data_IF_046255423502
#
_entry.id   IF_046255423502
#
_cell.length_a   1.000
_cell.length_b   1.000
_cell.length_c   1.000
_cell.angle_alpha   90.00
_cell.angle_beta   90.00
_cell.angle_gamma   90.00
#
_symmetry.space_group_name_H-M   'P 1'
#
loop_
_entity.id
_entity.type
_entity.pdbx_description
1 polymer ?
#
# COMPACT_ATOMS: atom_id res chain seq x y z
N UNK A 1 13.65 17.97 5.79
CA UNK A 1 13.55 16.90 5.09
C UNK A 1 14.93 16.38 4.73
N UNK A 2 15.05 15.03 5.12
CA UNK A 2 16.86 14.79 4.75
C UNK A 2 16.93 15.10 3.10
N UNK A 3 18.11 14.90 2.41
CA UNK A 3 18.00 15.51 1.08
C UNK A 3 18.66 14.05 0.38
N UNK A 4 18.83 13.36 1.17
CA UNK A 4 19.23 11.68 0.95
C UNK A 4 17.99 10.80 0.02
N UNK A 5 16.82 11.62 0.50
CA UNK A 5 15.33 10.59 0.77
C UNK A 5 14.14 11.89 -0.50
N UNK A 6 14.66 12.73 -0.08
CA UNK A 6 12.86 13.68 -0.42
C UNK A 6 12.83 13.80 -2.15
N UNK A 7 13.61 13.32 -2.67
CA UNK A 7 13.46 13.38 -4.01
C UNK A 7 12.64 11.91 -5.02
N UNK A 8 13.23 10.82 -3.73
CA UNK A 8 12.99 9.79 -4.87
C UNK A 8 11.47 9.42 -4.78
N UNK A 9 11.02 8.49 -5.32
CA UNK A 9 9.93 7.56 -5.59
C UNK A 9 9.39 6.99 -4.18
N UNK A 10 8.13 6.87 -3.30
CA UNK A 10 7.90 6.62 -2.50
C UNK A 10 7.57 4.99 -2.88
N UNK A 11 7.60 4.40 -4.07
CA UNK A 11 7.73 3.02 -4.51
C UNK A 11 9.44 2.42 -4.41
N UNK A 12 10.28 3.25 -3.91
CA UNK A 12 11.42 3.17 -4.29
C UNK A 12 11.87 3.26 -2.88
N UNK A 13 11.83 4.35 -2.47
CA UNK A 13 12.03 4.73 -0.66
C UNK A 13 11.45 4.11 0.29
N UNK A 14 10.76 3.44 0.16
CA UNK A 14 9.69 2.44 1.09
C UNK A 14 10.03 1.15 1.38
N UNK A 15 11.23 0.99 0.07
CA UNK A 15 12.30 -0.29 0.61
C UNK A 15 13.37 -0.40 0.99
N UNK A 16 13.96 0.98 0.93
CA UNK A 16 15.34 1.74 1.80
C UNK A 16 15.08 1.23 3.29
N UNK A 17 15.81 0.49 3.26
CA UNK A 17 15.63 0.16 4.71
C UNK A 17 16.85 0.96 5.80
N UNK A 18 17.35 2.11 5.06
CA UNK A 18 17.97 2.98 5.67
C UNK A 18 16.74 4.46 5.91
N UNK A 19 15.69 4.11 4.96
CA UNK A 19 14.98 5.47 5.53
C UNK A 19 14.00 5.00 6.44
N UNK A 20 13.59 3.74 6.62
CA UNK A 20 12.37 2.69 6.70
C UNK A 20 12.41 1.41 6.90
N UNK A 21 13.18 0.84 8.25
CA UNK A 21 13.66 -0.66 7.77
C UNK A 21 12.05 -1.51 8.20
N UNK A 22 11.99 -2.77 7.45
CA UNK A 22 10.99 -3.55 7.75
C UNK A 22 9.93 -4.06 6.95
N UNK A 23 9.65 -2.83 6.13
CA UNK A 23 8.98 -2.70 5.07
C UNK A 23 9.20 -3.49 3.95
N UNK A 24 8.30 -4.48 3.80
CA UNK A 24 8.81 -5.38 2.39
C UNK A 24 7.71 -5.17 1.35
N UNK A 25 7.72 -5.62 0.24
CA UNK A 25 7.19 -5.53 -0.89
C UNK A 25 6.10 -5.64 -1.03
N UNK A 26 5.00 -6.21 -0.48
CA UNK A 26 3.46 -6.18 0.13
C UNK A 26 2.85 -4.70 0.85
N UNK A 27 3.81 -4.54 1.75
CA UNK A 27 3.35 -3.29 2.47
C UNK A 27 3.50 -1.84 1.69
N UNK A 28 4.53 -1.89 1.09
CA UNK A 28 4.86 -0.76 0.18
C UNK A 28 2.91 -0.71 -0.28
N UNK A 29 2.92 -1.73 -1.13
CA UNK A 29 1.64 -1.51 -2.13
C UNK A 29 0.32 -0.81 -1.60
N UNK A 30 0.37 -1.65 0.05
CA UNK A 30 -0.27 -1.47 0.70
C UNK A 30 -1.06 -0.12 1.90
N UNK A 31 0.01 0.63 2.16
CA UNK A 31 0.48 1.12 2.80
C UNK A 31 0.39 2.94 1.93
N UNK A 32 1.01 2.74 0.96
CA UNK A 32 0.70 3.47 -0.08
C UNK A 32 -1.26 3.67 -0.60
N UNK A 33 -1.18 2.60 -1.03
CA UNK A 33 -3.28 2.65 -0.82
C UNK A 33 -3.91 2.86 0.37
N UNK A 34 -3.22 2.77 1.37
CA UNK A 34 -4.07 3.14 2.27
C UNK A 34 -3.76 5.00 2.72
N UNK A 35 -2.81 5.34 2.56
CA UNK A 35 -2.44 6.63 2.62
C UNK A 35 -3.29 7.34 1.43
N UNK A 36 -3.42 6.61 -0.09
CA UNK A 36 -4.27 7.00 -0.89
C UNK A 36 -3.00 8.61 -1.93
N UNK A 37 -1.65 7.69 -1.90
CA UNK A 37 -0.88 8.29 -2.55
C UNK A 37 -0.42 7.35 -3.62
N UNK A 38 0.22 7.91 -4.59
CA UNK A 38 0.32 7.24 -5.81
C UNK A 38 1.72 6.88 -5.70
N UNK A 39 2.04 5.75 -6.13
CA UNK A 39 3.57 4.78 -6.26
C UNK A 39 4.77 5.79 -6.24
N UNK A 40 4.38 6.75 -7.49
CA UNK A 40 5.83 7.39 -8.05
C UNK A 40 5.10 8.94 -7.32
N UNK A 41 4.63 9.02 -6.52
CA UNK A 41 4.57 10.35 -5.72
C UNK A 41 6.17 10.68 -5.33
N UNK A 42 6.60 11.76 -4.87
CA UNK A 42 7.83 11.92 -4.12
C UNK A 42 7.45 12.55 -2.68
N UNK A 43 8.36 12.54 -1.62
CA UNK A 43 8.22 13.17 -0.51
C UNK A 43 7.80 14.91 -0.77
N UNK A 44 8.52 15.12 -1.80
CA UNK A 44 8.33 16.92 -2.30
C UNK A 44 6.84 17.36 -2.73
N UNK A 45 6.46 15.86 -3.65
CA UNK A 45 5.22 16.43 -4.34
C UNK A 45 4.05 16.68 -3.72
N UNK A 46 4.07 15.73 -2.63
CA UNK A 46 3.31 15.92 -0.98
C UNK A 46 3.16 17.21 -0.23
N UNK A 47 1.77 17.45 -0.19
CA UNK A 47 1.52 18.25 0.77
C UNK A 47 1.88 17.32 2.62
N UNK A 48 1.84 18.40 3.73
CA UNK A 48 2.18 17.85 4.69
C UNK A 48 1.40 17.35 5.33
N UNK A 49 -0.08 16.89 5.43
CA UNK A 49 -1.04 16.24 5.39
C UNK A 49 -0.93 14.98 4.86
N UNK A 50 -0.44 14.78 3.48
CA UNK A 50 -0.33 13.36 2.78
C UNK A 50 0.94 12.57 3.21
N UNK A 51 1.92 13.46 3.90
CA UNK A 51 3.13 12.91 4.20
C UNK A 51 3.11 12.32 5.98
N UNK A 52 1.74 13.14 6.77
CA UNK A 52 1.59 12.60 7.99
C UNK A 52 0.41 11.56 7.83
N UNK A 53 -0.61 11.63 6.63
CA UNK A 53 -1.33 10.10 6.28
C UNK A 53 -0.45 8.80 6.00
N UNK A 54 0.14 9.26 5.02
CA UNK A 54 1.50 8.26 4.89
C UNK A 54 1.81 7.86 5.91
N UNK A 55 3.00 8.71 7.25
CA UNK A 55 3.27 8.34 8.33
C UNK A 55 2.05 7.60 9.17
N UNK A 56 1.45 7.67 9.11
CA UNK A 56 0.05 6.57 10.09
C UNK A 56 0.11 5.69 9.33
N UNK A 57 -0.53 5.56 7.85
CA UNK A 57 -0.47 4.40 7.31
C UNK A 57 0.45 3.38 7.64
N UNK A 58 1.87 3.79 7.52
CA UNK A 58 2.86 3.04 7.94
C UNK A 58 3.15 2.37 8.75
N UNK A 59 2.67 2.87 10.12
CA UNK A 59 1.98 2.17 11.33
C UNK A 59 1.07 1.63 11.45
N UNK A 60 -0.03 1.79 11.00
CA UNK A 60 -1.19 1.15 11.35
C UNK A 60 -1.30 -0.45 10.46
N UNK A 61 -0.80 -0.03 9.32
CA UNK A 61 -0.71 -1.71 8.49
C UNK A 61 0.25 -2.07 8.62
N UNK A 62 1.59 -1.64 8.96
CA UNK A 62 2.45 -2.66 9.73
C UNK A 62 1.84 -3.44 10.87
N UNK A 63 1.47 -2.64 11.81
CA UNK A 63 0.74 -3.17 13.46
C UNK A 63 -0.03 -4.44 13.10
N UNK A 64 -1.35 -3.73 11.99
CA UNK A 64 -1.75 -4.93 11.80
C UNK A 64 -1.86 -6.33 11.48
N UNK A 65 -0.87 -5.83 10.19
CA UNK A 65 -0.22 -7.19 9.41
C UNK A 65 0.01 -8.12 10.34
N UNK A 66 1.30 -7.70 11.39
CA UNK A 66 1.50 -7.93 12.50
C UNK A 66 0.69 -9.19 13.16
N UNK A 67 -0.02 -8.30 13.78
CA UNK A 67 -1.34 -8.85 14.90
C UNK A 67 -2.17 -10.04 13.89
N UNK A 68 -2.74 -9.57 12.57
CA UNK A 68 -3.36 -10.71 11.80
C UNK A 68 -2.91 -12.08 11.17
N UNK A 69 -1.12 -11.43 11.42
CA UNK A 69 -0.59 -12.41 10.49
C UNK A 69 -0.60 -12.70 8.76
N UNK A 70 -0.36 -10.96 8.59
CA UNK A 70 -0.77 -10.97 7.40
C UNK A 70 -1.90 -10.20 6.14
N UNK A 71 -3.14 -9.92 7.43
CA UNK A 71 -4.27 -9.12 6.41
C UNK A 71 -3.95 -7.72 6.77
N UNK A 72 -3.99 -7.32 5.70
CA UNK A 72 -3.60 -5.63 5.45
C UNK A 72 -4.42 -4.40 4.90
N UNK A 73 -5.81 -5.52 4.47
CA UNK A 73 -7.24 -5.19 4.49
C UNK A 73 -8.24 -4.80 5.42
N UNK A 74 -9.14 -4.05 5.38
CA UNK A 74 -10.56 -3.91 6.30
C UNK A 74 -10.75 -4.55 7.12
N UNK A 75 -10.67 -4.81 8.39
CA UNK A 75 -11.09 -6.20 8.99
C UNK A 75 -12.48 -6.67 8.59
N UNK A 76 -13.61 -5.92 8.61
CA UNK A 76 -14.74 -5.65 8.75
C UNK A 76 -14.78 -6.60 7.37
N UNK A 77 -14.50 -6.27 6.36
CA UNK A 77 -14.72 -6.32 5.21
C UNK A 77 -14.28 -7.63 5.03
N UNK A 78 -12.98 -8.46 5.22
CA UNK A 78 -12.29 -9.53 5.75
C UNK A 78 -13.22 -10.38 6.35
N UNK A 79 -13.98 -9.84 7.11
CA UNK A 79 -14.73 -10.95 8.12
C UNK A 79 -16.62 -11.50 7.18
N UNK A 80 -16.65 -10.20 6.41
CA UNK A 80 -17.46 -10.59 5.22
C UNK A 80 -17.27 -11.81 4.17
N UNK A 81 -16.27 -11.46 3.48
CA UNK A 81 -15.49 -11.94 2.31
C UNK A 81 -15.02 -13.97 3.24
N UNK A 82 -14.94 -13.90 4.15
CA UNK A 82 -14.72 -14.97 4.75
C UNK A 82 -16.12 -15.48 5.26
N UNK A 83 -16.92 -14.85 5.53
CA UNK A 83 -17.93 -15.78 5.88
C UNK A 83 -18.98 -16.03 3.66
N UNK A 84 -18.41 -15.24 3.09
CA UNK A 84 -18.81 -16.11 1.53
C UNK A 84 -17.93 -16.94 1.27
N UNK A 85 -16.78 -17.44 2.25
CA UNK A 85 -16.29 -18.58 1.80
C UNK A 85 -15.36 -18.28 1.01
N UNK A 86 -14.49 -17.35 0.84
CA UNK A 86 -13.25 -16.63 -0.01
C UNK A 86 -12.42 -17.27 0.80
N UNK A 87 -11.27 -17.54 0.29
CA UNK A 87 -9.52 -18.08 0.27
C UNK A 87 -9.03 -17.05 1.30
N UNK A 88 -8.26 -17.25 1.53
CA UNK A 88 -7.56 -16.34 2.77
C UNK A 88 -6.67 -15.08 1.40
N UNK A 89 -5.84 -15.51 0.13
CA UNK A 89 -5.40 -14.77 -0.60
C UNK A 89 -5.95 -13.80 -1.30
N UNK A 90 -7.59 -13.77 -1.35
CA UNK A 90 -8.52 -13.20 -1.89
C UNK A 90 -9.29 -12.17 -0.86
N UNK A 91 -9.15 -12.42 0.18
CA UNK A 91 -9.33 -11.00 0.87
C UNK A 91 -8.33 -10.46 1.69
N UNK A 92 -6.82 -10.68 2.25
CA UNK A 92 -6.01 -10.30 2.93
C UNK A 92 -5.57 -9.14 2.70
N UNK A 93 -5.71 -8.42 1.87
CA UNK A 93 -5.36 -7.51 0.99
C UNK A 93 -5.94 -6.29 -0.06
N UNK A 94 -5.65 -5.03 0.15
CA UNK A 94 -6.34 -3.90 -0.40
C UNK A 94 -6.01 -4.12 -2.20
N UNK A 95 -4.97 -4.29 -2.79
CA UNK A 95 -4.23 -4.33 -3.55
C UNK A 95 -3.00 -5.16 -3.78
N UNK A 96 -2.53 -5.87 -3.01
CA UNK A 96 -1.26 -6.75 -3.17
C UNK A 96 -1.57 -7.98 -3.43
N UNK A 97 -1.17 -8.78 -5.18
CA UNK A 97 -1.46 -9.24 -5.79
C UNK A 97 -3.02 -10.06 -6.16
N UNK A 98 -3.53 -8.30 -6.36
CA UNK A 98 -5.06 -8.23 -7.15
C UNK A 98 -5.23 -7.44 -8.54
N UNK A 99 -4.22 -8.18 -9.12
CA UNK A 99 -3.62 -7.27 -10.45
C UNK A 99 -5.42 -8.02 -11.20
N UNK A 100 -6.07 -6.80 -11.88
CA UNK A 100 -6.87 -7.00 -12.15
C UNK A 100 -8.44 -7.27 -12.16
N UNK A 101 -8.52 -7.65 -10.48
CA UNK A 101 -9.49 -7.50 -9.39
C UNK A 101 -10.12 -6.04 -8.98
N UNK A 102 -11.30 -5.93 -8.75
CA UNK A 102 -12.12 -5.19 -8.69
C UNK A 102 -11.68 -4.50 -6.86
N UNK A 103 -11.20 -3.21 -7.33
CA UNK A 103 -10.66 -2.36 -6.07
C UNK A 103 -11.77 -2.57 -4.95
N UNK A 104 -11.11 -2.86 -3.51
CA UNK A 104 -12.41 -3.01 -2.54
C UNK A 104 -12.85 -1.50 -2.17
N UNK A 105 -12.46 -0.68 -2.60
CA UNK A 105 -13.06 1.28 -1.95
C UNK A 105 -14.01 1.82 -3.62
N UNK A 106 -13.10 1.60 -4.65
CA UNK A 106 -14.37 2.33 -5.86
C UNK A 106 -14.59 1.14 -7.27
N UNK A 107 -14.48 -0.16 -7.05
CA UNK A 107 -14.31 -1.52 -7.96
C UNK A 107 -13.54 -1.22 -9.18
N UNK A 108 -12.45 -0.17 -9.36
CA UNK A 108 -11.50 -0.06 -10.28
C UNK A 108 -10.77 -1.12 -10.35
N UNK A 109 -10.31 -1.64 -11.42
CA UNK A 109 -9.32 -2.35 -11.78
C UNK A 109 -7.75 -2.49 -11.03
N UNK A 110 -7.19 -3.28 -10.24
CA UNK A 110 -5.41 -2.80 -9.57
C UNK A 110 -5.13 -3.01 -10.74
N UNK A 111 -3.99 -2.31 -10.93
CA UNK A 111 -3.11 -2.40 -11.94
C UNK A 111 -1.87 -3.07 -11.42
N UNK A 112 -1.32 -3.80 -11.72
CA UNK A 112 0.60 -4.17 -11.56
C UNK A 112 1.80 -3.57 -12.40
N UNK A 113 2.56 -3.00 -11.58
CA UNK A 113 3.51 -2.62 -12.36
C UNK A 113 5.30 -3.09 -11.91
N UNK A 114 6.13 -2.35 -12.15
CA UNK A 114 7.35 -3.15 -11.82
C UNK A 114 8.30 -1.97 -11.43
N UNK A 115 9.18 -1.73 -10.29
CA UNK A 115 9.80 -0.92 -10.24
C UNK A 115 11.36 -1.59 -9.41
N UNK A 116 12.53 -1.78 -9.99
CA UNK A 116 13.77 -1.93 -9.75
C UNK A 116 13.41 -3.43 -9.91
N UNK A 117 13.33 -4.65 -10.78
CA UNK A 117 12.31 -5.76 -10.96
C UNK A 117 11.61 -6.37 -9.95
N UNK A 118 11.02 -5.40 -8.92
CA UNK A 118 9.89 -6.02 -7.84
C UNK A 118 8.63 -5.52 -8.55
N UNK A 119 7.95 -6.12 -8.23
CA UNK A 119 6.55 -5.84 -8.75
C UNK A 119 5.62 -5.02 -7.62
N UNK A 120 4.72 -4.47 -7.83
CA UNK A 120 4.25 -3.83 -7.04
C UNK A 120 2.48 -3.36 -7.63
N UNK A 121 1.27 -2.85 -6.41
CA UNK A 121 0.53 -2.44 -6.88
C UNK A 121 -0.33 -1.51 -6.49
N UNK A 122 -1.18 -0.71 -7.35
CA UNK A 122 -2.00 0.12 -6.79
C UNK A 122 -3.45 0.41 -8.05
N UNK A 123 -4.03 1.31 -7.31
CA UNK A 123 -5.50 1.26 -7.73
C UNK A 123 -5.82 2.81 -8.48
N UNK A 124 -5.26 3.37 -9.63
CA UNK A 124 -5.50 4.38 -10.48
C UNK A 124 -6.66 5.29 -9.72
N UNK A 125 -7.32 5.10 -9.27
CA UNK A 125 -8.80 5.80 -9.09
C UNK A 125 -8.42 6.39 -7.53
N UNK A 126 -7.99 5.78 -7.09
CA UNK A 126 -8.16 5.94 -5.40
C UNK A 126 -6.61 6.46 -4.98
N UNK A 127 -5.46 6.13 -5.45
CA UNK A 127 -4.40 7.10 -5.95
C UNK A 127 -4.08 7.64 -6.90
N UNK A 128 -4.39 9.04 -7.13
CA UNK A 128 -4.42 9.79 -8.39
C UNK A 128 -2.99 10.44 -8.65
N UNK A 129 -2.14 10.71 -9.84
CA UNK A 129 -1.39 10.36 -10.13
C UNK A 129 -0.84 12.44 -9.37
#
# INVERSE_FOLDING_TARGET
QDKRFYRRSFISLLLDQGFFCGLGNYLRSEVLFVAKIHPTRRPTDCSPEQIAALAEAVLSVSRQSYQTGGITNNLELVAQLKAQGQKRYEYRHYVFNRADKPCYVCGTPIIKEFSGGRRYYYCPTCQPR
#
